data_IF_700629104371
#
_entry.id   IF_700629104371
#
_cell.length_a   1.000
_cell.length_b   1.000
_cell.length_c   1.000
_cell.angle_alpha   90.00
_cell.angle_beta   90.00
_cell.angle_gamma   90.00
#
_symmetry.space_group_name_H-M   'P 1'
#
loop_
_entity.id
_entity.type
_entity.pdbx_description
1 polymer ?
#
# COMPACT_ATOMS: atom_id res chain seq x y z
N UNK A 1 12.64 9.17 11.35
CA UNK A 1 11.50 8.27 10.35
C UNK A 1 12.23 7.93 9.21
N UNK A 2 11.70 7.00 7.89
CA UNK A 2 12.17 6.84 6.84
C UNK A 2 11.47 8.48 5.66
N UNK A 3 10.46 8.48 6.46
CA UNK A 3 9.76 9.61 5.66
C UNK A 3 10.09 11.32 5.94
N UNK A 4 10.69 11.37 7.15
CA UNK A 4 11.82 12.05 7.13
C UNK A 4 13.21 12.55 6.53
N UNK A 5 13.69 11.07 6.17
CA UNK A 5 15.24 11.31 5.47
C UNK A 5 14.93 12.06 3.79
N UNK A 6 15.56 13.00 3.45
CA UNK A 6 15.66 13.36 2.03
C UNK A 6 15.90 12.61 0.98
N UNK A 7 15.14 13.02 -0.04
CA UNK A 7 16.12 12.08 -1.28
C UNK A 7 17.41 11.61 -1.21
N UNK A 8 18.17 12.74 -1.27
CA UNK A 8 19.84 12.14 -0.87
C UNK A 8 20.41 11.32 0.11
N UNK A 9 19.73 11.61 1.46
CA UNK A 9 19.89 10.33 2.03
C UNK A 9 19.60 9.19 1.82
N UNK A 10 18.58 9.11 1.60
CA UNK A 10 17.54 7.77 0.93
C UNK A 10 19.05 7.01 -0.45
N UNK A 11 19.44 7.85 -1.75
CA UNK A 11 20.03 7.83 -2.12
C UNK A 11 22.06 7.13 -2.15
N UNK A 12 22.19 7.46 -0.66
CA UNK A 12 23.42 6.95 -0.06
C UNK A 12 23.29 5.87 0.31
N UNK A 13 22.36 4.89 0.27
CA UNK A 13 21.82 3.40 0.30
C UNK A 13 21.29 2.66 -1.24
N UNK A 14 20.96 3.38 -2.46
CA UNK A 14 20.81 2.84 -3.88
C UNK A 14 20.41 4.18 -4.51
N UNK A 15 20.62 4.14 -5.93
CA UNK A 15 21.06 5.34 -6.98
C UNK A 15 19.82 4.81 -7.60
N UNK A 16 18.79 4.06 -7.41
CA UNK A 16 17.87 3.20 -7.86
C UNK A 16 16.39 3.87 -7.10
N UNK A 17 16.81 4.41 -5.67
CA UNK A 17 15.86 5.56 -4.93
C UNK A 17 15.16 6.30 -5.64
N UNK A 18 14.36 7.19 -6.14
CA UNK A 18 13.22 8.31 -6.88
C UNK A 18 12.22 8.90 -6.01
N UNK A 19 12.47 9.98 -6.17
CA UNK A 19 11.02 11.09 -5.40
C UNK A 19 9.73 10.22 -5.05
N UNK A 20 9.56 9.31 -6.28
CA UNK A 20 8.36 8.70 -6.01
C UNK A 20 8.39 7.38 -4.82
N UNK A 21 9.26 7.26 -4.21
CA UNK A 21 9.42 6.29 -2.96
C UNK A 21 8.41 7.19 -1.70
N UNK A 22 8.15 8.36 -1.70
CA UNK A 22 7.43 9.34 -0.86
C UNK A 22 5.93 9.02 -0.46
N UNK A 23 5.41 8.26 -1.89
CA UNK A 23 4.02 8.23 -2.16
C UNK A 23 3.53 7.31 -1.57
N UNK A 24 4.90 6.13 -0.85
CA UNK A 24 4.74 4.85 -0.08
C UNK A 24 5.34 4.56 1.55
N UNK A 25 6.16 5.83 1.49
CA UNK A 25 6.63 6.03 3.29
C UNK A 25 5.63 6.80 4.00
N UNK A 26 4.58 6.77 3.90
CA UNK A 26 3.19 6.70 4.50
C UNK A 26 2.76 5.70 5.29
N UNK A 27 2.01 5.69 6.55
CA UNK A 27 1.02 4.64 6.39
C UNK A 27 0.07 4.75 5.47
N UNK A 28 -0.90 5.37 4.92
CA UNK A 28 -1.90 5.55 4.18
C UNK A 28 -1.14 4.99 2.59
N UNK A 29 -0.33 5.51 2.65
CA UNK A 29 0.51 5.02 0.99
C UNK A 29 1.00 3.65 0.66
N UNK A 30 1.48 3.04 2.18
CA UNK A 30 1.77 1.72 2.53
C UNK A 30 0.69 0.61 2.33
N UNK A 31 -0.68 1.25 2.61
CA UNK A 31 -1.66 0.05 2.51
C UNK A 31 -2.33 0.73 1.71
N UNK A 32 -2.49 1.43 0.71
CA UNK A 32 -2.65 1.52 -0.36
C UNK A 32 -2.12 0.78 -1.64
N UNK A 33 -0.54 0.49 -1.09
CA UNK A 33 0.53 -0.03 -2.29
C UNK A 33 -0.14 -1.22 -2.37
N UNK A 34 -1.11 -2.04 -1.58
CA UNK A 34 -1.46 -3.44 -1.56
C UNK A 34 -2.51 -4.00 -2.57
N UNK A 35 -2.36 -3.23 -3.14
CA UNK A 35 -3.83 -3.56 -4.18
C UNK A 35 -3.72 -4.60 -5.29
N UNK A 36 -3.61 -5.38 -4.69
CA UNK A 36 -3.74 -6.75 -5.60
C UNK A 36 -4.86 -7.99 -4.94
N UNK A 37 -5.45 -9.31 -5.58
CA UNK A 37 -6.26 -9.89 -4.70
C UNK A 37 -5.56 -10.27 -3.25
N UNK A 38 -6.75 -10.03 -2.33
CA UNK A 38 -6.00 -10.54 -1.03
C UNK A 38 -5.34 -9.35 -0.25
N UNK A 39 -5.03 -8.02 -1.00
CA UNK A 39 -4.27 -7.34 0.17
C UNK A 39 -5.13 -6.43 0.71
N UNK A 40 -4.43 -5.25 1.73
CA UNK A 40 -4.75 -4.64 2.77
C UNK A 40 -5.65 -3.05 2.02
N UNK A 41 -5.29 -2.74 0.88
CA UNK A 41 -5.66 -1.46 -0.43
C UNK A 41 -7.25 -1.55 -0.02
N UNK A 42 -7.95 -0.18 0.91
CA UNK A 42 -9.24 -0.31 1.37
C UNK A 42 -10.20 -0.64 -0.62
N UNK A 43 -9.95 -0.32 -1.51
CA UNK A 43 -10.34 -1.23 -2.44
C UNK A 43 -10.27 -2.75 -2.59
N UNK A 44 -9.53 -3.88 -2.08
CA UNK A 44 -9.11 -4.74 -1.79
C UNK A 44 -10.09 -5.75 -1.08
N UNK A 45 -10.20 -4.74 0.10
CA UNK A 45 -10.98 -4.92 1.68
C UNK A 45 -12.63 -4.91 1.05
N UNK A 46 -13.15 -3.53 0.74
CA UNK A 46 -14.10 -3.24 0.20
C UNK A 46 -14.62 -4.82 -0.65
N UNK A 47 -13.79 -4.93 -2.00
CA UNK A 47 -14.26 -6.09 -2.68
C UNK A 47 -14.43 -7.52 -2.20
N UNK A 48 -13.35 -7.82 -0.71
CA UNK A 48 -13.03 -8.85 -0.28
C UNK A 48 -14.20 -9.36 0.81
N UNK A 49 -15.12 -7.94 1.38
CA UNK A 49 -16.35 -8.05 2.31
C UNK A 49 -17.52 -8.16 1.26
N UNK A 50 -17.52 -7.28 -0.22
CA UNK A 50 -18.81 -7.70 -1.05
C UNK A 50 -18.66 -9.15 -0.94
N UNK A 51 -17.72 -10.19 -1.97
CA UNK A 51 -17.47 -11.89 -1.38
C UNK A 51 -17.79 -12.49 -0.57
N UNK A 52 -17.78 -11.96 0.89
CA UNK A 52 -17.94 -12.19 2.15
C UNK A 52 -19.74 -12.13 2.28
N UNK A 53 -20.08 -11.25 1.96
CA UNK A 53 -21.74 -11.18 1.86
C UNK A 53 -22.30 -12.26 0.89
N UNK A 54 -21.70 -12.43 -0.19
CA UNK A 54 -22.61 -13.09 -1.25
C UNK A 54 -22.39 -14.22 -1.07
N UNK A 55 -21.45 -14.76 -0.72
CA UNK A 55 -20.89 -16.26 -0.07
C UNK A 55 -22.22 -16.55 1.30
N UNK A 56 -22.40 -15.67 2.25
CA UNK A 56 -23.21 -16.03 3.57
C UNK A 56 -24.49 -15.67 3.01
N UNK A 57 -25.13 -14.88 2.14
CA UNK A 57 -26.43 -14.80 1.48
C UNK A 57 -26.41 -16.62 0.50
N UNK A 58 -25.70 -16.54 -0.24
CA UNK A 58 -26.31 -18.42 -0.64
C UNK A 58 -26.07 -19.67 -0.61
N UNK A 59 -25.91 -19.26 1.23
CA UNK A 59 -26.03 -20.97 2.16
C UNK A 59 -27.61 -20.62 2.78
#
# INVERSE_FOLDING_TARGET
DLAEMSLEELRQFSDQITDDVFAVLTLEGSVKARDHIGGTAPAQVRAAVQRGRDLLTSR
#
